data_IF_042932688685
#
_entry.id   IF_042932688685
#
_cell.length_a   1.000
_cell.length_b   1.000
_cell.length_c   1.000
_cell.angle_alpha   90.00
_cell.angle_beta   90.00
_cell.angle_gamma   90.00
#
_symmetry.space_group_name_H-M   'P 1'
#
loop_
_entity.id
_entity.type
_entity.pdbx_description
1 polymer ?
#
# COMPACT_ATOMS: atom_id res chain seq x y z
N UNK A 1 23.57 -6.21 -25.76
CA UNK A 1 23.34 -5.45 -24.35
C UNK A 1 22.04 -5.74 -23.86
N UNK A 2 21.80 -6.72 -22.57
CA UNK A 2 20.92 -7.04 -22.10
C UNK A 2 20.84 -6.74 -20.59
N UNK A 3 20.91 -6.13 -19.88
CA UNK A 3 21.70 -5.87 -18.39
C UNK A 3 21.35 -4.33 -17.40
N UNK A 4 20.76 -3.90 -18.12
CA UNK A 4 20.34 -2.71 -17.48
C UNK A 4 18.68 -2.24 -16.77
N UNK A 5 18.16 -3.38 -17.74
CA UNK A 5 16.46 -2.91 -17.25
C UNK A 5 15.86 -3.30 -15.77
N UNK A 6 16.80 -4.36 -15.07
CA UNK A 6 16.46 -4.94 -13.76
C UNK A 6 16.67 -3.64 -12.47
N UNK A 7 18.03 -3.30 -12.92
CA UNK A 7 18.15 -2.34 -11.85
C UNK A 7 17.63 -1.19 -11.70
N UNK A 8 17.35 -0.73 -12.71
CA UNK A 8 16.24 0.91 -12.91
C UNK A 8 14.53 0.07 -12.59
N UNK A 9 14.43 -0.92 -12.30
CA UNK A 9 13.16 -1.35 -11.93
C UNK A 9 13.03 -1.48 -10.49
N UNK A 10 14.09 -1.95 -9.46
CA UNK A 10 14.32 -1.77 -8.63
C UNK A 10 14.42 -0.65 -7.58
N UNK A 11 15.46 0.55 -7.99
CA UNK A 11 15.23 1.93 -7.88
C UNK A 11 13.88 2.58 -8.12
N UNK A 12 13.66 2.10 -8.96
CA UNK A 12 11.74 2.78 -9.28
C UNK A 12 10.95 2.54 -8.75
N UNK A 13 10.82 1.13 -7.99
CA UNK A 13 9.99 0.33 -7.12
C UNK A 13 10.53 1.42 -5.68
N UNK A 14 11.40 1.22 -5.62
CA UNK A 14 12.27 1.96 -4.01
C UNK A 14 11.82 3.24 -4.01
N UNK A 15 12.06 4.03 -5.30
CA UNK A 15 11.24 5.41 -5.55
C UNK A 15 9.99 5.70 -4.82
N UNK A 16 9.25 4.68 -5.82
CA UNK A 16 7.90 4.74 -5.55
C UNK A 16 7.54 4.19 -4.10
N UNK A 17 8.05 3.42 -3.41
CA UNK A 17 7.90 3.50 -2.13
C UNK A 17 8.25 4.41 -0.85
N UNK A 18 9.40 5.31 -1.15
CA UNK A 18 9.89 6.58 -0.48
C UNK A 18 8.91 7.41 -0.47
N UNK A 19 8.79 7.85 -2.53
CA UNK A 19 8.08 8.68 -2.67
C UNK A 19 6.29 9.03 -2.81
N UNK A 20 5.78 7.85 -2.70
CA UNK A 20 4.39 7.78 -2.70
C UNK A 20 3.75 7.15 -1.67
N UNK A 21 3.92 5.71 -1.48
CA UNK A 21 3.48 4.57 -0.80
C UNK A 21 3.86 5.23 1.06
N UNK A 22 4.78 5.28 1.35
CA UNK A 22 4.90 5.73 2.45
C UNK A 22 4.43 7.08 2.91
N UNK A 23 4.31 8.09 1.90
CA UNK A 23 3.70 9.67 2.32
C UNK A 23 2.30 9.64 2.45
N UNK A 24 1.49 8.32 1.60
CA UNK A 24 0.67 8.39 1.17
C UNK A 24 -0.16 7.61 2.95
N UNK A 25 0.77 6.63 3.15
CA UNK A 25 0.12 5.93 4.71
C UNK A 25 0.61 6.78 6.00
N UNK A 26 0.83 7.91 5.85
CA UNK A 26 1.19 9.02 6.93
C UNK A 26 0.14 9.79 6.24
N UNK A 27 -0.23 10.67 5.89
CA UNK A 27 -1.22 10.78 5.14
C UNK A 27 -2.79 10.62 5.84
N UNK A 28 -2.86 9.46 5.51
CA UNK A 28 -3.92 8.75 6.21
C UNK A 28 -3.45 8.67 7.56
N UNK A 29 -2.65 8.38 8.11
CA UNK A 29 -2.42 8.47 9.94
C UNK A 29 -2.62 9.80 10.43
N UNK A 30 -2.34 10.93 9.40
CA UNK A 30 -2.59 12.44 9.67
C UNK A 30 -4.19 12.50 9.79
N UNK A 31 -4.84 12.18 8.77
CA UNK A 31 -6.06 12.10 8.04
C UNK A 31 -7.15 11.90 9.32
N UNK A 32 -6.91 10.81 10.63
CA UNK A 32 -7.44 9.87 11.13
C UNK A 32 -7.35 10.11 12.55
N UNK A 33 -6.07 10.32 12.52
CA UNK A 33 -5.37 10.48 14.33
C UNK A 33 -6.50 11.90 15.18
N UNK A 34 -6.76 12.35 14.03
CA UNK A 34 -8.20 13.55 14.41
C UNK A 34 -9.07 13.47 14.60
N UNK A 35 -9.63 12.18 14.12
CA UNK A 35 -10.89 11.89 14.06
C UNK A 35 -11.27 10.19 15.61
N UNK A 36 -11.90 11.05 16.09
CA UNK A 36 -11.85 9.99 17.66
C UNK A 36 -12.29 8.47 16.86
N UNK A 37 -11.86 7.49 18.25
CA UNK A 37 -11.96 6.46 17.71
C UNK A 37 -11.60 5.53 16.82
N UNK A 38 -11.03 6.21 15.11
CA UNK A 38 -10.06 5.29 14.54
C UNK A 38 -8.58 5.10 15.38
N UNK A 39 -7.77 4.17 15.10
CA UNK A 39 -6.80 3.94 15.07
C UNK A 39 -6.05 3.68 13.68
N UNK A 40 -5.16 4.69 13.22
CA UNK A 40 -4.17 4.36 12.08
C UNK A 40 -2.68 4.04 12.18
N UNK A 41 -1.89 2.83 11.97
CA UNK A 41 -0.47 2.42 11.76
C UNK A 41 0.19 2.20 10.72
N UNK A 42 1.17 2.36 10.45
CA UNK A 42 2.29 1.34 9.57
C UNK A 42 2.54 0.09 10.33
N UNK A 43 2.29 -1.35 9.69
CA UNK A 43 3.06 -1.83 10.40
C UNK A 43 3.90 -3.08 9.80
N UNK A 44 4.65 -3.81 10.18
CA UNK A 44 5.78 -4.71 9.38
C UNK A 44 5.10 -5.78 9.55
N UNK A 45 4.18 -6.53 10.54
CA UNK A 45 4.02 -8.10 10.19
C UNK A 45 3.10 -8.31 9.14
N UNK A 46 3.34 -8.38 7.97
CA UNK A 46 2.37 -8.50 6.66
C UNK A 46 2.98 -10.08 6.67
N UNK A 47 1.54 -10.17 6.09
CA UNK A 47 1.08 -11.52 5.43
C UNK A 47 2.41 -12.01 4.38
N UNK A 48 3.36 -13.08 4.60
CA UNK A 48 4.42 -13.74 4.11
C UNK A 48 3.76 -14.17 2.12
N UNK A 49 3.47 -13.40 1.54
CA UNK A 49 3.33 -14.00 0.16
C UNK A 49 4.26 -14.11 -0.31
N UNK A 50 4.61 -15.27 -1.17
CA UNK A 50 5.71 -16.04 -1.58
C UNK A 50 6.06 -14.71 -3.25
N UNK A 51 7.51 -14.26 -3.60
CA UNK A 51 7.68 -13.56 -4.79
C UNK A 51 7.28 -12.33 -4.53
N UNK A 52 7.36 -11.77 -3.26
CA UNK A 52 6.87 -10.26 -2.76
C UNK A 52 8.70 -10.09 -2.46
N UNK A 53 9.19 -8.44 -3.02
CA UNK A 53 10.37 -8.36 -2.69
C UNK A 53 10.08 -6.79 -2.01
N UNK A 54 9.34 -6.13 -2.56
CA UNK A 54 9.01 -4.98 -1.62
C UNK A 54 7.53 -5.13 -0.92
N UNK A 55 7.28 -4.08 0.08
CA UNK A 55 6.29 -4.66 1.41
C UNK A 55 6.20 -3.32 1.97
N UNK A 56 4.80 -2.76 2.05
CA UNK A 56 4.73 -1.92 3.28
C UNK A 56 3.26 -1.95 3.91
N UNK A 57 2.39 -1.88 4.78
CA UNK A 57 1.01 -1.83 5.29
C UNK A 57 0.98 -1.13 6.30
N UNK A 58 -0.52 -0.97 5.92
CA UNK A 58 -1.13 -0.12 7.08
C UNK A 58 -2.46 -0.66 8.20
N UNK A 59 -2.24 -0.94 9.27
CA UNK A 59 -3.51 -1.16 9.92
C UNK A 59 -4.57 0.12 10.05
N UNK A 60 -5.72 -0.49 10.31
CA UNK A 60 -6.77 0.36 10.53
C UNK A 60 -7.86 -0.32 11.05
N UNK A 61 -8.20 0.57 12.69
CA UNK A 61 -9.08 0.44 13.60
C UNK A 61 -10.41 0.67 13.43
N UNK A 62 -11.04 0.63 12.99
CA UNK A 62 -12.66 1.57 12.84
C UNK A 62 -13.44 1.29 14.83
N UNK A 63 -14.01 2.73 14.94
CA UNK A 63 -14.64 2.54 15.82
C UNK A 63 -15.42 1.60 16.36
N UNK A 64 -16.01 0.98 15.50
CA UNK A 64 -16.77 -0.54 15.56
C UNK A 64 -16.59 -1.50 15.86
N UNK A 65 -15.31 -1.41 16.34
CA UNK A 65 -14.32 -3.10 16.23
C UNK A 65 -14.06 -3.53 15.63
N UNK A 66 -14.32 -3.14 14.26
CA UNK A 66 -13.87 -3.53 12.82
C UNK A 66 -12.04 -3.14 12.70
N UNK A 67 -10.88 -4.40 12.48
CA UNK A 67 -9.65 -4.10 12.17
C UNK A 67 -9.66 -4.36 10.76
N UNK A 68 -9.09 -3.85 9.89
CA UNK A 68 -8.63 -4.00 8.42
C UNK A 68 -7.01 -3.49 8.42
N UNK A 69 -6.22 -4.78 7.47
CA UNK A 69 -5.04 -4.56 7.51
C UNK A 69 -4.88 -4.01 5.77
N UNK A 70 -4.63 -3.08 4.94
CA UNK A 70 -4.12 -2.94 3.83
C UNK A 70 -2.81 -2.82 3.41
N UNK A 71 -2.44 -3.74 2.66
CA UNK A 71 -0.98 -3.98 2.10
C UNK A 71 -0.52 -3.10 0.70
N UNK A 72 0.62 -2.31 0.72
CA UNK A 72 0.99 -2.69 -0.96
C UNK A 72 2.19 -3.39 -1.24
N UNK A 73 2.25 -4.04 -2.09
CA UNK A 73 3.58 -4.32 -2.42
C UNK A 73 3.50 -5.13 -3.77
N UNK A 74 4.97 -5.05 -4.40
CA UNK A 74 5.55 -5.15 -5.62
C UNK A 74 6.03 -6.64 -5.36
N UNK A 75 6.15 -6.90 -7.10
CA UNK A 75 6.37 -8.77 -6.89
C UNK A 75 7.53 -8.67 -7.85
N UNK A 76 8.34 -9.11 -7.84
CA UNK A 76 9.80 -9.32 -8.70
C UNK A 76 9.97 -9.40 -10.10
N UNK A 77 9.93 -8.66 -10.57
CA UNK A 77 10.23 -9.13 -12.80
C UNK A 77 8.12 -8.49 -12.81
N UNK A 78 7.30 -7.96 -12.12
CA UNK A 78 6.61 -7.40 -12.23
C UNK A 78 6.28 -5.55 -12.51
N UNK A 79 5.83 -5.46 -13.48
CA UNK A 79 5.71 -4.14 -13.79
C UNK A 79 4.78 -3.04 -12.85
N UNK A 80 4.58 -3.83 -12.12
CA UNK A 80 2.87 -3.54 -11.66
C UNK A 80 2.55 -3.55 -9.91
N UNK A 81 2.19 -2.42 -9.01
CA UNK A 81 2.04 -2.42 -7.48
C UNK A 81 0.67 -2.75 -7.38
N UNK A 82 0.63 -3.45 -6.17
CA UNK A 82 -0.42 -4.10 -5.68
C UNK A 82 -1.25 -3.21 -4.53
N UNK A 83 -1.93 -3.19 -4.37
CA UNK A 83 -2.80 -2.65 -3.23
C UNK A 83 -4.13 -3.53 -2.97
N UNK A 84 -3.83 -4.33 -1.58
CA UNK A 84 -5.05 -5.18 -1.01
C UNK A 84 -5.15 -5.35 0.58
N UNK A 85 -6.80 -5.21 0.32
CA UNK A 85 -7.37 -5.34 1.91
C UNK A 85 -7.02 -7.00 2.32
N UNK A 86 -5.84 -7.33 3.26
CA UNK A 86 -5.35 -8.79 3.24
C UNK A 86 -6.44 -9.90 3.68
N UNK A 87 -7.30 -8.93 4.75
CA UNK A 87 -8.47 -10.08 6.01
C UNK A 87 -9.58 -9.84 4.84
N UNK A 88 -10.01 -9.20 3.86
CA UNK A 88 -10.95 -9.68 2.95
C UNK A 88 -10.87 -10.63 1.70
N UNK A 89 -9.33 -10.46 1.07
CA UNK A 89 -9.01 -11.10 0.49
C UNK A 89 -9.73 -10.77 -1.36
N UNK A 90 -11.04 -10.79 -1.26
CA UNK A 90 -11.90 -9.97 -2.55
C UNK A 90 -11.60 -8.45 -3.21
N UNK A 91 -10.86 -7.81 -2.49
CA UNK A 91 -10.22 -6.70 -2.95
C UNK A 91 -9.34 -6.48 -3.25
N UNK A 92 -8.85 -6.16 -4.28
CA UNK A 92 -7.06 -5.32 -4.73
C UNK A 92 -7.27 -4.63 -5.65
N UNK A 93 -6.23 -4.07 -5.62
CA UNK A 93 -6.08 -3.01 -6.94
C UNK A 93 -4.66 -2.76 -7.36
N UNK A 94 -4.58 -3.17 -8.84
CA UNK A 94 -3.29 -2.68 -9.40
C UNK A 94 -3.28 -1.78 -10.09
N UNK A 95 -1.63 -1.34 -9.86
CA UNK A 95 -1.04 0.23 -10.46
C UNK A 95 0.27 -0.38 -11.35
N UNK A 96 0.13 0.65 -12.36
CA UNK A 96 1.33 0.52 -12.74
C UNK A 96 2.33 1.46 -12.48
N UNK A 97 3.27 0.92 -12.17
CA UNK A 97 4.85 1.63 -11.96
C UNK A 97 5.27 3.45 -12.28
N UNK A 98 5.18 2.82 -13.41
CA UNK A 98 5.63 4.12 -14.22
C UNK A 98 4.55 5.15 -13.97
N UNK A 99 3.45 5.02 -14.09
CA UNK A 99 2.22 6.22 -13.97
C UNK A 99 1.82 6.08 -12.38
N UNK A 100 1.97 5.43 -11.92
CA UNK A 100 0.77 5.91 -10.40
C UNK A 100 1.35 7.02 -9.64
N UNK A 101 0.46 8.00 -9.00
CA UNK A 101 0.22 8.51 -8.33
C UNK A 101 -0.58 8.70 -7.17
N UNK A 102 0.25 9.74 -6.00
CA UNK A 102 -0.10 9.64 -4.49
C UNK A 102 -1.76 9.54 -4.57
N UNK A 103 -2.20 10.63 -5.60
CA UNK A 103 -3.57 10.65 -4.93
C UNK A 103 -4.76 9.18 -5.38
N UNK A 104 -4.17 8.66 -6.78
CA UNK A 104 -4.97 7.38 -7.21
C UNK A 104 -4.18 6.84 -6.02
N UNK A 105 -3.57 6.21 -5.42
CA UNK A 105 -2.66 5.21 -4.34
C UNK A 105 -3.83 5.52 -2.93
N UNK A 106 -3.61 6.56 -2.60
CA UNK A 106 -4.52 7.46 -1.51
C UNK A 106 -5.87 6.94 -1.62
N UNK A 107 -6.65 7.04 -2.71
CA UNK A 107 -8.05 7.34 -2.94
C UNK A 107 -8.24 5.54 -3.07
N UNK A 108 -7.73 5.12 -3.44
CA UNK A 108 -8.06 3.45 -3.36
C UNK A 108 -7.48 2.79 -2.28
N UNK A 109 -6.31 2.74 -1.33
CA UNK A 109 -6.46 2.60 0.72
C UNK A 109 -7.09 2.88 1.01
N UNK A 110 -7.81 4.43 1.09
CA UNK A 110 -9.06 4.79 1.53
C UNK A 110 -10.18 3.81 1.37
N UNK A 111 -10.74 3.58 0.32
CA UNK A 111 -11.65 2.43 -0.56
C UNK A 111 -11.29 0.92 0.24
N UNK A 112 -9.93 0.59 0.50
CA UNK A 112 -9.79 -0.88 0.64
C UNK A 112 -9.89 -1.07 2.37
N UNK A 113 -9.54 0.04 3.01
CA UNK A 113 -9.47 0.15 4.64
C UNK A 113 -10.94 0.46 4.86
N UNK A 114 -11.65 0.69 3.93
CA UNK A 114 -13.33 1.34 4.54
C UNK A 114 -13.64 1.98 4.82
N UNK A 115 -12.86 3.20 4.79
CA UNK A 115 -12.83 4.65 5.12
C UNK A 115 -13.66 5.74 4.33
N UNK A 116 -13.45 4.83 2.76
CA UNK A 116 -14.65 5.60 2.22
C UNK A 116 -15.66 4.73 1.48
N UNK A 117 -16.74 4.87 1.73
CA UNK A 117 -18.22 4.34 0.87
C UNK A 117 -17.99 4.96 -0.60
#
# INVERSE_FOLDING_TARGET
MSQDSNWDIDDRVDGIFKNIVIPVYEGLINDYDAVDGYEVKIVSDGPLIIGIEKYSSIKVKHPGGLEMIVCVYWVKNSERLIAENILLITHNKSFDLFSVTKEELASQIKFLSGLKA
#
